data_IF_484699770870
#
_entry.id   IF_484699770870
#
_cell.length_a   1.000
_cell.length_b   1.000
_cell.length_c   1.000
_cell.angle_alpha   90.00
_cell.angle_beta   90.00
_cell.angle_gamma   90.00
#
_symmetry.space_group_name_H-M   'P 1'
#
loop_
_entity.id
_entity.type
_entity.pdbx_description
1 polymer ?
#
# COMPACT_ATOMS: atom_id res chain seq x y z
N UNK A 1 -25.20 -17.62 2.32
CA UNK A 1 -24.84 -17.39 2.46
C UNK A 1 -23.88 -15.92 3.32
N UNK A 2 -23.05 -16.59 4.08
CA UNK A 2 -22.02 -15.43 4.99
C UNK A 2 -21.27 -14.51 4.29
N UNK A 3 -22.04 -13.13 4.16
CA UNK A 3 -21.34 -11.80 3.69
C UNK A 3 -19.24 -12.18 4.36
N UNK A 4 -18.59 -12.07 3.39
CA UNK A 4 -17.27 -12.13 3.56
C UNK A 4 -17.36 -11.06 4.68
N UNK A 5 -15.83 -11.23 5.87
CA UNK A 5 -16.38 -10.27 6.83
C UNK A 5 -16.07 -8.45 6.08
N UNK A 6 -15.21 -8.48 5.03
CA UNK A 6 -14.48 -7.79 4.11
C UNK A 6 -15.72 -6.68 3.40
N UNK A 7 -16.75 -7.83 2.82
CA UNK A 7 -17.81 -6.98 2.39
C UNK A 7 -18.96 -6.09 3.15
N UNK A 8 -18.75 -7.03 4.49
CA UNK A 8 -19.46 -6.63 5.62
C UNK A 8 -18.84 -4.93 5.99
N UNK A 9 -17.15 -5.41 6.14
CA UNK A 9 -16.40 -3.76 6.70
C UNK A 9 -17.10 -2.50 5.31
N UNK A 10 -17.03 -3.25 4.26
CA UNK A 10 -17.84 -2.19 3.15
C UNK A 10 -18.27 -1.24 2.90
N UNK A 11 -20.10 -2.26 3.79
CA UNK A 11 -21.13 -2.18 3.37
C UNK A 11 -20.99 -0.68 4.64
N UNK A 12 -20.11 -0.88 5.55
CA UNK A 12 -20.65 0.04 6.64
C UNK A 12 -19.80 1.47 6.48
N UNK A 13 -18.70 1.21 6.26
CA UNK A 13 -18.18 2.52 5.62
C UNK A 13 -19.09 3.03 4.66
N UNK A 14 -19.55 2.36 3.41
CA UNK A 14 -20.54 3.13 2.26
C UNK A 14 -21.78 4.27 3.38
N UNK A 15 -22.11 3.54 4.30
CA UNK A 15 -23.30 3.60 5.18
C UNK A 15 -23.18 4.81 5.89
N UNK A 16 -21.83 4.73 6.69
CA UNK A 16 -20.66 5.88 7.34
C UNK A 16 -20.96 7.13 6.34
N UNK A 17 -20.03 7.18 4.89
CA UNK A 17 -19.77 7.69 3.81
C UNK A 17 -21.01 8.64 3.24
N UNK A 18 -22.48 7.42 3.35
CA UNK A 18 -23.68 8.55 2.56
C UNK A 18 -24.29 9.21 4.15
N UNK A 19 -23.90 8.52 5.34
CA UNK A 19 -24.43 9.48 5.75
C UNK A 19 -23.87 10.66 6.40
N UNK A 20 -22.16 11.27 6.10
CA UNK A 20 -21.52 12.04 6.21
C UNK A 20 -21.99 13.10 5.42
N UNK A 21 -22.22 12.39 3.78
CA UNK A 21 -23.24 13.03 3.20
C UNK A 21 -23.95 13.87 2.94
N UNK A 22 -25.23 12.89 3.52
CA UNK A 22 -26.71 13.54 4.09
C UNK A 22 -26.42 14.54 5.10
N UNK A 23 -25.71 14.42 6.58
CA UNK A 23 -25.30 15.83 7.10
C UNK A 23 -24.53 16.54 6.78
N UNK A 24 -23.82 16.26 5.83
CA UNK A 24 -23.13 18.13 5.25
C UNK A 24 -24.16 18.75 4.19
N UNK A 25 -24.40 17.99 3.34
CA UNK A 25 -25.87 18.69 2.57
C UNK A 25 -26.67 19.13 3.01
N UNK A 26 -27.03 18.71 4.48
CA UNK A 26 -28.34 19.31 5.31
C UNK A 26 -27.48 20.18 6.13
N UNK A 27 -26.82 20.32 6.53
CA UNK A 27 -25.98 21.41 7.37
C UNK A 27 -25.55 22.07 6.40
N UNK A 28 -25.61 22.60 5.00
CA UNK A 28 -24.87 23.70 4.07
C UNK A 28 -26.22 24.50 3.65
N UNK A 29 -27.19 23.89 3.88
CA UNK A 29 -28.63 24.16 3.53
C UNK A 29 -29.00 24.20 2.46
N UNK A 30 -29.76 24.62 1.22
CA UNK A 30 -30.12 25.07 0.35
C UNK A 30 -30.02 26.64 0.09
N UNK A 31 -29.48 26.93 -0.72
CA UNK A 31 -29.29 28.54 -1.00
C UNK A 31 -29.87 28.14 -2.47
N UNK A 32 -31.27 28.28 -2.81
CA UNK A 32 -31.86 28.18 -3.86
C UNK A 32 -32.07 29.23 -4.87
N UNK A 33 -30.79 30.50 -4.68
CA UNK A 33 -30.92 31.30 -5.50
C UNK A 33 -31.99 32.23 -5.96
N UNK A 34 -32.61 32.27 -4.34
CA UNK A 34 -33.70 33.68 -4.33
C UNK A 34 -33.28 34.48 -3.36
N UNK A 35 -32.98 35.89 -3.29
CA UNK A 35 -32.71 36.83 -3.12
C UNK A 35 -33.19 36.79 -1.34
N UNK A 36 -34.42 36.23 -1.27
CA UNK A 36 -35.16 36.73 0.12
C UNK A 36 -36.05 35.17 -0.12
N UNK A 37 -36.24 34.68 1.50
CA UNK A 37 -37.61 33.42 1.77
C UNK A 37 -37.59 33.74 3.20
N UNK A 38 -38.20 32.74 3.39
CA UNK A 38 -39.03 32.90 5.12
C UNK A 38 -38.64 31.48 5.32
N UNK A 39 -37.41 31.73 6.79
CA UNK A 39 -36.35 30.60 7.05
C UNK A 39 -37.33 29.98 7.85
N UNK A 40 -38.73 29.92 8.26
CA UNK A 40 -39.59 28.60 8.83
C UNK A 40 -40.67 28.08 8.11
N UNK A 41 -40.74 28.61 6.90
CA UNK A 41 -41.60 27.97 6.09
C UNK A 41 -41.42 27.92 4.77
N UNK A 42 -40.32 28.36 4.29
CA UNK A 42 -39.51 28.26 2.86
C UNK A 42 -40.23 28.97 1.65
N UNK A 43 -41.05 29.68 1.81
CA UNK A 43 -42.05 30.64 1.11
C UNK A 43 -41.41 31.91 0.26
N UNK A 44 -40.77 32.00 -0.61
CA UNK A 44 -40.40 32.99 -1.19
C UNK A 44 -40.76 34.26 -0.96
N UNK A 45 -40.13 35.22 -0.62
CA UNK A 45 -40.14 36.37 -0.49
C UNK A 45 -39.89 37.63 -1.23
N UNK A 46 -39.09 37.35 -2.37
CA UNK A 46 -38.03 37.93 -2.95
C UNK A 46 -38.99 39.16 -3.75
N UNK A 47 -40.00 39.15 -3.89
CA UNK A 47 -41.52 40.34 -4.52
C UNK A 47 -42.14 40.89 -3.06
N UNK A 48 -41.45 40.98 -2.20
CA UNK A 48 -41.80 41.59 -0.72
C UNK A 48 -40.74 41.82 0.04
N UNK A 49 -41.31 43.46 0.44
CA UNK A 49 -40.31 44.00 1.18
C UNK A 49 -40.75 43.82 2.47
N UNK A 50 -41.45 43.58 2.91
CA UNK A 50 -42.51 43.25 4.59
C UNK A 50 -41.64 42.30 5.15
N UNK A 51 -41.37 42.50 6.76
CA UNK A 51 -40.76 42.11 7.46
C UNK A 51 -41.43 41.29 8.16
N UNK A 52 -42.77 40.51 8.00
CA UNK A 52 -43.41 39.47 8.44
C UNK A 52 -44.03 38.99 6.84
N UNK A 53 -43.48 37.50 7.76
CA UNK A 53 -44.12 36.16 6.34
C UNK A 53 -45.69 36.42 6.33
N UNK A 54 -46.17 36.21 5.33
CA UNK A 54 -47.84 36.03 4.97
C UNK A 54 -47.76 35.15 5.62
N UNK A 55 -47.24 33.96 5.14
CA UNK A 55 -47.75 32.04 5.27
C UNK A 55 -47.62 32.24 6.36
N UNK A 56 -46.84 32.21 7.68
CA UNK A 56 -46.43 31.61 9.14
C UNK A 56 -46.23 32.75 9.99
N UNK A 57 -46.54 34.06 9.57
CA UNK A 57 -46.57 34.92 10.87
C UNK A 57 -44.59 35.00 11.28
N UNK A 58 -44.11 34.84 10.84
CA UNK A 58 -42.80 34.55 11.17
C UNK A 58 -41.97 36.22 10.89
N UNK A 59 -41.52 37.42 11.73
CA UNK A 59 -41.19 38.01 11.79
C UNK A 59 -39.56 38.27 12.49
N UNK A 60 -38.79 39.07 11.58
CA UNK A 60 -37.38 39.42 12.24
C UNK A 60 -37.05 40.64 11.83
N UNK A 61 -36.33 41.28 13.17
CA UNK A 61 -35.87 42.72 12.56
C UNK A 61 -34.52 42.87 12.02
N UNK A 62 -33.86 41.88 11.77
CA UNK A 62 -33.08 41.66 10.87
C UNK A 62 -33.16 41.13 9.68
N UNK A 63 -32.74 42.09 8.32
CA UNK A 63 -33.28 41.69 7.09
C UNK A 63 -32.06 40.41 6.62
N UNK A 64 -31.20 40.14 7.12
CA UNK A 64 -30.30 38.91 6.56
C UNK A 64 -31.05 37.66 7.27
N UNK A 65 -31.83 37.98 8.32
CA UNK A 65 -32.35 36.37 8.44
C UNK A 65 -33.17 35.79 7.83
N UNK A 66 -33.49 36.26 6.69
CA UNK A 66 -34.23 36.72 5.50
C UNK A 66 -33.58 35.53 4.56
N UNK A 67 -32.42 35.83 4.74
CA UNK A 67 -31.06 35.34 3.68
C UNK A 67 -30.08 34.17 3.86
N UNK A 68 -30.86 33.71 5.00
CA UNK A 68 -29.88 32.91 5.60
C UNK A 68 -30.38 31.03 5.75
N UNK A 69 -29.74 30.35 5.10
CA UNK A 69 -30.13 28.95 4.27
C UNK A 69 -30.41 28.37 5.22
N UNK A 70 -31.38 27.75 5.03
CA UNK A 70 -32.96 26.90 6.23
C UNK A 70 -31.67 25.19 6.13
N UNK A 71 -31.19 25.35 7.48
CA UNK A 71 -30.43 24.22 7.70
C UNK A 71 -31.79 23.19 8.22
N UNK A 72 -31.65 21.86 7.52
CA UNK A 72 -32.52 20.82 7.93
C UNK A 72 -31.95 20.33 9.16
N UNK A 73 -32.02 20.21 10.38
CA UNK A 73 -31.38 19.94 11.36
C UNK A 73 -32.20 18.22 11.61
N UNK A 74 -33.17 18.26 11.15
CA UNK A 74 -33.75 16.50 11.52
C UNK A 74 -32.53 15.63 10.43
N UNK A 75 -32.31 16.19 9.33
CA UNK A 75 -31.27 15.35 8.26
C UNK A 75 -30.63 15.28 8.97
N UNK A 76 -29.87 16.39 9.45
CA UNK A 76 -28.35 16.25 9.96
C UNK A 76 -27.84 15.95 11.46
N UNK A 77 -29.02 15.22 12.20
CA UNK A 77 -29.60 14.22 13.10
C UNK A 77 -29.20 12.86 12.88
N UNK A 78 -30.04 12.84 11.84
CA UNK A 78 -30.13 11.08 10.56
C UNK A 78 -28.82 10.82 10.16
N UNK A 79 -28.04 11.95 9.59
CA UNK A 79 -27.07 11.54 9.12
C UNK A 79 -25.92 11.27 10.17
N UNK A 80 -25.85 12.32 11.37
CA UNK A 80 -24.87 12.14 12.52
C UNK A 80 -25.00 10.10 13.01
N UNK A 81 -26.53 10.02 13.07
CA UNK A 81 -26.76 8.74 13.88
C UNK A 81 -26.18 7.54 12.78
N UNK A 82 -26.63 7.48 11.67
CA UNK A 82 -26.00 6.74 10.84
C UNK A 82 -24.66 6.37 10.84
N UNK A 83 -23.58 7.75 11.18
CA UNK A 83 -22.12 7.53 11.05
C UNK A 83 -22.06 6.73 11.97
N UNK A 84 -22.58 7.05 13.51
CA UNK A 84 -22.20 6.73 14.18
C UNK A 84 -22.39 5.11 15.02
N UNK A 85 -23.83 4.84 14.53
CA UNK A 85 -24.22 3.33 14.25
C UNK A 85 -23.48 2.81 13.54
N UNK A 86 -22.47 3.20 12.10
CA UNK A 86 -21.82 2.35 11.62
C UNK A 86 -20.75 2.00 12.25
N UNK A 87 -20.31 3.57 13.10
CA UNK A 87 -18.56 2.87 13.61
C UNK A 87 -18.59 2.29 14.58
N UNK A 88 -20.06 2.26 15.89
CA UNK A 88 -20.01 1.37 16.26
C UNK A 88 -19.58 -0.09 16.07
N UNK A 89 -20.99 -0.38 15.36
CA UNK A 89 -20.62 -1.61 14.59
C UNK A 89 -19.63 -2.11 14.02
N UNK A 90 -18.52 -1.42 13.39
CA UNK A 90 -17.26 -1.88 13.05
C UNK A 90 -16.10 -1.83 14.18
N UNK A 91 -16.56 -1.00 15.25
CA UNK A 91 -15.92 -1.12 16.41
C UNK A 91 -16.30 -2.22 17.18
N UNK A 92 -17.49 -2.72 17.11
CA UNK A 92 -17.96 -3.77 18.08
C UNK A 92 -17.46 -5.38 17.11
N UNK A 93 -17.49 -5.44 16.37
CA UNK A 93 -17.29 -6.71 15.07
C UNK A 93 -15.62 -7.03 15.44
N UNK A 94 -15.08 -6.26 15.99
CA UNK A 94 -13.64 -6.65 15.56
C UNK A 94 -12.83 -6.34 14.33
N UNK A 95 -13.49 -5.98 12.88
CA UNK A 95 -13.43 -5.82 11.90
C UNK A 95 -12.58 -4.80 11.97
N UNK A 96 -10.92 -5.14 11.75
CA UNK A 96 -10.18 -4.76 11.54
C UNK A 96 -9.41 -4.06 9.38
N UNK A 97 -10.31 -3.48 8.99
CA UNK A 97 -10.52 -2.82 7.72
C UNK A 97 -9.14 -2.31 7.27
N UNK A 98 -8.15 -3.38 6.69
CA UNK A 98 -7.05 -3.41 5.95
C UNK A 98 -7.46 -2.88 4.82
N UNK A 99 -7.13 -1.34 5.21
CA UNK A 99 -6.99 -0.66 3.77
C UNK A 99 -6.01 -0.61 2.59
N UNK A 100 -4.95 -1.76 3.07
CA UNK A 100 -3.79 -1.51 2.37
C UNK A 100 -4.28 -2.90 0.89
N UNK A 101 -5.23 -3.22 1.21
CA UNK A 101 -5.58 -4.12 0.28
C UNK A 101 -6.36 -3.39 -1.12
N UNK A 102 -7.33 -2.32 -1.34
CA UNK A 102 -8.28 -1.34 -1.87
C UNK A 102 -7.65 -1.22 -2.98
N UNK A 103 -6.08 -0.68 -3.32
CA UNK A 103 -5.37 -0.31 -4.23
C UNK A 103 -4.86 -1.32 -5.16
N UNK A 104 -4.73 -2.82 -4.56
CA UNK A 104 -3.84 -4.00 -5.45
C UNK A 104 -2.84 -3.96 -4.26
N UNK A 105 -2.25 -4.91 -4.10
CA UNK A 105 -0.70 -5.25 -3.38
C UNK A 105 -0.16 -4.29 -3.45
N UNK A 106 0.33 -3.45 -2.14
CA UNK A 106 1.27 -2.41 -1.97
C UNK A 106 3.07 -3.44 -1.62
N UNK A 107 4.32 -2.91 -2.18
CA UNK A 107 5.55 -3.57 -1.78
C UNK A 107 6.58 -2.72 -0.96
N UNK A 108 6.52 -2.99 -0.19
CA UNK A 108 7.48 -2.02 0.86
C UNK A 108 8.40 -2.58 0.56
N UNK A 109 9.90 -1.44 -0.12
CA UNK A 109 11.01 -2.04 0.41
C UNK A 109 11.99 -2.49 1.78
N UNK A 110 12.67 -3.57 1.70
CA UNK A 110 13.09 -4.60 2.91
C UNK A 110 14.69 -4.11 2.83
N UNK A 111 15.24 -4.49 2.03
CA UNK A 111 16.90 -4.01 1.95
C UNK A 111 17.01 -3.60 0.43
N UNK A 112 18.78 -2.99 0.78
CA UNK A 112 18.74 -1.95 -0.62
C UNK A 112 20.41 -2.26 -0.56
N UNK A 113 21.10 -2.96 -1.08
CA UNK A 113 22.47 -3.52 -1.22
C UNK A 113 23.23 -2.39 -2.48
N UNK A 114 23.94 -1.68 -2.46
CA UNK A 114 24.79 -1.24 -3.66
C UNK A 114 25.60 -2.26 -4.36
N UNK A 115 26.07 -2.74 -5.15
CA UNK A 115 26.77 -3.78 -5.76
C UNK A 115 27.80 -2.89 -6.61
N UNK A 116 28.73 -3.88 -6.88
CA UNK A 116 29.89 -3.16 -8.33
C UNK A 116 29.62 -2.20 -9.58
N UNK A 117 29.76 -1.47 -10.37
CA UNK A 117 29.84 -1.24 -11.65
C UNK A 117 28.30 -0.27 -11.25
N UNK A 118 27.81 0.09 -10.09
CA UNK A 118 26.97 1.53 -9.80
C UNK A 118 25.69 0.45 -9.75
N UNK A 119 25.87 -0.80 -9.60
CA UNK A 119 24.21 -1.20 -9.59
C UNK A 119 23.85 -1.42 -7.88
N UNK A 120 22.71 -1.66 -7.99
CA UNK A 120 21.77 -1.74 -6.62
C UNK A 120 20.38 -2.86 -6.97
N UNK A 121 20.93 -3.45 -5.81
CA UNK A 121 19.64 -4.48 -5.62
C UNK A 121 18.80 -4.12 -4.45
N UNK A 122 17.94 -4.75 -4.65
CA UNK A 122 16.42 -4.00 -4.40
C UNK A 122 15.52 -5.39 -3.47
N UNK A 123 15.61 -5.63 -2.58
CA UNK A 123 14.31 -6.80 -1.89
C UNK A 123 13.24 -5.65 -1.67
N UNK A 124 11.62 -6.18 -1.95
CA UNK A 124 10.65 -5.64 -1.76
C UNK A 124 10.02 -6.88 -1.20
N UNK A 125 8.95 -6.64 -0.33
CA UNK A 125 7.92 -7.51 -0.08
C UNK A 125 6.63 -7.35 -0.12
N UNK A 126 5.70 -8.25 -0.40
CA UNK A 126 3.81 -7.63 -0.34
C UNK A 126 3.92 -7.69 1.03
N UNK A 127 2.39 -6.95 1.24
CA UNK A 127 1.59 -6.91 2.33
C UNK A 127 0.59 -8.05 1.40
N UNK A 128 0.21 -8.42 1.05
CA UNK A 128 -0.67 -9.22 0.40
C UNK A 128 0.51 -10.35 -0.56
N UNK A 129 0.10 -11.58 -0.16
CA UNK A 129 1.48 -12.32 -0.54
C UNK A 129 -0.30 -13.50 -1.69
N UNK A 130 -0.99 -13.49 -0.89
CA UNK A 130 -2.00 -14.43 -1.56
C UNK A 130 -2.81 -13.51 -2.71
N UNK A 131 -2.77 -12.94 -2.98
CA UNK A 131 -3.29 -12.21 -4.09
C UNK A 131 -1.85 -11.88 -5.33
N UNK A 132 -0.77 -11.73 -4.68
CA UNK A 132 0.22 -11.80 -5.69
C UNK A 132 0.83 -13.11 -6.54
N UNK A 133 0.53 -14.46 -5.00
CA UNK A 133 1.16 -15.58 -5.56
C UNK A 133 2.35 -15.58 -4.96
N UNK A 134 3.44 -14.45 -4.28
CA UNK A 134 4.58 -14.41 -3.96
C UNK A 134 4.63 -13.20 -3.53
N UNK A 135 5.20 -13.65 -2.32
CA UNK A 135 5.99 -13.27 -0.73
C UNK A 135 7.01 -11.97 -1.03
N UNK A 136 7.93 -12.28 -2.09
CA UNK A 136 9.03 -11.10 -1.92
C UNK A 136 9.34 -11.03 -3.47
N UNK A 137 10.34 -10.34 -4.18
CA UNK A 137 10.57 -9.83 -5.09
C UNK A 137 12.35 -8.89 -5.21
N UNK A 138 12.81 -9.97 -5.82
CA UNK A 138 13.98 -8.71 -5.65
C UNK A 138 14.60 -8.36 -7.00
N UNK A 139 14.93 -7.22 -7.35
CA UNK A 139 15.50 -6.26 -8.49
C UNK A 139 16.67 -5.84 -8.15
N UNK A 140 17.59 -5.88 -9.32
CA UNK A 140 18.73 -5.20 -9.63
C UNK A 140 19.12 -4.51 -11.10
N UNK A 141 18.89 -3.03 -10.37
CA UNK A 141 19.11 -1.78 -10.96
C UNK A 141 20.13 -1.23 -11.57
N UNK A 142 20.22 -0.60 -12.95
CA UNK A 142 21.13 0.27 -13.59
C UNK A 142 19.96 1.77 -13.42
N UNK A 143 21.00 2.89 -12.18
CA UNK A 143 19.99 3.74 -12.28
C UNK A 143 18.45 3.40 -11.99
N UNK A 144 17.88 3.68 -13.28
CA UNK A 144 16.56 3.57 -13.29
C UNK A 144 15.64 2.14 -13.49
N UNK A 145 17.31 1.49 -14.66
CA UNK A 145 16.34 0.38 -15.30
C UNK A 145 16.86 -1.19 -14.34
N UNK A 146 15.55 -1.76 -14.71
CA UNK A 146 15.66 -3.22 -13.97
C UNK A 146 16.32 -4.32 -14.76
N UNK A 147 17.40 -4.40 -14.78
CA UNK A 147 18.07 -5.68 -15.51
C UNK A 147 17.35 -6.87 -14.93
N UNK A 148 17.37 -7.19 -14.08
CA UNK A 148 17.07 -8.22 -13.39
C UNK A 148 15.67 -8.58 -12.43
N UNK A 149 15.01 -9.09 -12.68
CA UNK A 149 13.72 -9.00 -11.54
C UNK A 149 12.78 -10.56 -11.41
N UNK A 150 13.49 -11.32 -9.82
CA UNK A 150 12.81 -11.98 -9.31
C UNK A 150 11.83 -12.52 -8.49
N UNK A 151 10.88 -13.21 -8.29
CA UNK A 151 9.64 -13.02 -7.63
C UNK A 151 9.66 -14.57 -7.00
N UNK A 152 9.35 -14.50 -5.93
CA UNK A 152 9.03 -16.07 -5.85
C UNK A 152 8.24 -15.33 -3.35
N UNK A 153 8.55 -17.21 -2.73
CA UNK A 153 8.06 -16.91 -1.44
C UNK A 153 9.53 -15.96 -0.45
N UNK A 154 10.19 -16.40 -0.57
CA UNK A 154 11.42 -15.61 -0.07
C UNK A 154 12.27 -15.14 -1.13
N UNK A 155 13.28 -14.80 -0.28
CA UNK A 155 15.26 -14.21 -1.06
C UNK A 155 15.69 -13.50 -0.15
N UNK A 156 17.40 -13.93 -0.24
CA UNK A 156 18.03 -13.71 0.46
C UNK A 156 19.17 -12.80 -0.29
N UNK A 157 19.53 -11.83 0.31
CA UNK A 157 20.98 -11.15 -0.84
C UNK A 157 22.02 -11.42 -0.46
N UNK A 158 23.13 -12.28 -1.15
CA UNK A 158 24.33 -12.80 -0.36
C UNK A 158 24.28 -14.33 0.47
N UNK A 159 25.26 -13.95 1.62
CA UNK A 159 25.39 -15.37 2.70
C UNK A 159 26.10 -14.56 3.45
N UNK A 160 25.84 -15.75 4.62
CA UNK A 160 26.62 -15.19 5.70
C UNK A 160 27.64 -15.81 6.00
N UNK A 161 29.05 -15.54 5.74
CA UNK A 161 29.88 -16.15 5.74
C UNK A 161 30.74 -16.25 7.09
N UNK A 162 30.70 -17.40 7.62
CA UNK A 162 31.43 -17.91 9.05
C UNK A 162 32.40 -17.26 9.95
N UNK A 163 33.90 -17.46 8.69
CA UNK A 163 34.65 -17.26 9.12
C UNK A 163 34.79 -15.32 9.37
N UNK A 164 34.28 -14.02 8.71
CA UNK A 164 34.43 -12.98 9.17
C UNK A 164 32.78 -12.73 9.66
N UNK A 165 32.02 -13.21 10.19
CA UNK A 165 30.82 -12.97 10.18
C UNK A 165 30.42 -11.68 9.86
N UNK A 166 30.35 -10.96 8.40
CA UNK A 166 30.06 -10.68 7.58
C UNK A 166 29.48 -11.46 6.47
N UNK A 167 28.35 -10.59 5.73
CA UNK A 167 27.32 -11.05 4.46
C UNK A 167 28.74 -10.74 3.13
N UNK A 168 28.68 -11.99 2.59
CA UNK A 168 29.30 -12.29 1.74
C UNK A 168 28.67 -12.44 0.28
N UNK A 169 28.85 -12.83 -1.26
CA UNK A 169 27.89 -12.92 -2.18
C UNK A 169 27.72 -11.52 -3.04
N UNK A 170 27.78 -10.48 -2.30
CA UNK A 170 27.43 -9.37 -3.18
C UNK A 170 28.53 -8.48 -3.58
N UNK A 171 28.88 -8.95 -4.67
CA UNK A 171 30.39 -8.56 -4.99
C UNK A 171 31.63 -8.75 -5.63
N UNK A 172 31.67 -10.36 -4.65
CA UNK A 172 32.95 -11.21 -4.82
C UNK A 172 32.85 -12.16 -5.76
N UNK A 173 33.74 -12.72 -6.31
CA UNK A 173 34.34 -13.12 -7.85
C UNK A 173 34.23 -15.05 -7.26
N UNK A 174 32.85 -15.53 -7.33
CA UNK A 174 32.50 -16.84 -7.04
C UNK A 174 33.08 -17.88 -8.11
N UNK A 175 33.04 -17.57 -9.32
CA UNK A 175 33.25 -18.35 -10.13
C UNK A 175 34.66 -18.52 -10.34
N UNK A 176 35.41 -17.22 -10.07
CA UNK A 176 37.13 -17.04 -10.18
C UNK A 176 37.82 -16.76 -11.81
N UNK A 177 36.55 -16.11 -12.27
CA UNK A 177 36.70 -15.42 -13.76
C UNK A 177 37.17 -14.15 -13.92
N UNK A 178 37.18 -13.54 -12.93
CA UNK A 178 38.14 -11.91 -12.23
C UNK A 178 36.78 -11.04 -12.89
N UNK A 179 35.50 -11.14 -12.29
CA UNK A 179 34.33 -10.39 -12.21
C UNK A 179 33.53 -10.65 -11.06
N UNK A 180 32.93 -9.59 -10.67
CA UNK A 180 32.14 -9.42 -9.74
C UNK A 180 31.07 -10.32 -9.75
N UNK A 181 30.18 -11.10 -8.50
CA UNK A 181 29.16 -11.83 -8.90
C UNK A 181 27.85 -11.77 -7.65
N UNK A 182 27.19 -11.55 -8.15
CA UNK A 182 25.68 -11.75 -6.98
C UNK A 182 25.44 -12.98 -6.74
N UNK A 183 25.66 -13.54 -4.96
CA UNK A 183 24.52 -14.82 -5.26
C UNK A 183 23.58 -14.11 -4.41
N UNK A 184 22.07 -15.39 -4.50
CA UNK A 184 21.05 -14.97 -3.25
C UNK A 184 20.19 -15.88 -3.24
N UNK A 185 19.89 -16.35 -2.02
CA UNK A 185 18.90 -17.51 -2.03
C UNK A 185 17.20 -17.61 -2.24
N UNK A 186 16.73 -18.12 -2.61
CA UNK A 186 15.19 -18.27 -3.15
C UNK A 186 14.44 -19.26 -3.17
N UNK A 187 13.12 -18.87 -2.02
CA UNK A 187 12.67 -20.05 -2.25
C UNK A 187 11.30 -19.65 -3.32
N UNK A 188 10.76 -20.86 -3.83
CA UNK A 188 9.68 -20.41 -4.90
C UNK A 188 7.85 -20.52 -4.46
N UNK A 189 8.76 -21.39 -2.93
CA UNK A 189 6.23 -21.64 -2.04
C UNK A 189 7.73 -21.60 -0.37
N UNK A 190 6.49 -22.32 -0.40
CA UNK A 190 6.74 -22.32 1.98
C UNK A 190 7.43 -23.85 1.89
N UNK A 191 6.97 -25.08 1.03
CA UNK A 191 7.68 -26.10 0.66
C UNK A 191 8.89 -26.52 0.03
N UNK A 192 9.50 -25.14 -0.49
CA UNK A 192 10.52 -25.25 -1.57
C UNK A 192 12.21 -25.59 -0.93
N UNK A 193 12.87 -26.48 -0.91
CA UNK A 193 14.07 -26.60 -0.12
C UNK A 193 14.81 -25.02 -0.67
N UNK A 194 14.97 -24.77 -1.60
CA UNK A 194 15.12 -23.13 -2.21
C UNK A 194 16.15 -23.65 -3.21
N UNK A 195 16.81 -22.35 -3.60
CA UNK A 195 17.93 -22.38 -4.44
C UNK A 195 18.47 -21.20 -4.79
N UNK A 196 19.90 -21.06 -4.58
CA UNK A 196 20.91 -20.36 -5.27
C UNK A 196 20.66 -20.08 -6.53
N UNK A 197 20.74 -18.42 -6.58
CA UNK A 197 20.72 -18.11 -8.17
C UNK A 197 22.43 -17.23 -8.27
N UNK A 198 22.86 -17.32 -8.76
CA UNK A 198 24.72 -17.02 -8.93
C UNK A 198 24.46 -15.92 -10.49
N UNK A 199 24.39 -14.78 -10.55
CA UNK A 199 24.65 -13.81 -11.39
C UNK A 199 26.11 -13.00 -11.64
N UNK A 200 26.20 -12.87 -12.94
CA UNK A 200 27.83 -12.10 -12.70
C UNK A 200 27.12 -10.84 -12.96
N UNK A 201 27.90 -9.77 -12.75
CA UNK A 201 28.05 -8.44 -12.60
C UNK A 201 29.05 -7.90 -13.33
N UNK A 202 28.90 -8.75 -14.61
CA UNK A 202 29.85 -8.01 -15.64
C UNK A 202 30.26 -6.48 -16.01
N UNK A 203 31.47 -6.38 -15.48
CA UNK A 203 32.32 -4.71 -15.93
C UNK A 203 33.32 -4.52 -16.73
N UNK A 204 33.43 -5.11 -17.76
CA UNK A 204 34.21 -4.82 -18.32
C UNK A 204 34.29 -4.31 -19.94
N UNK A 205 33.13 -3.65 -20.18
CA UNK A 205 33.06 -2.73 -21.76
C UNK A 205 32.43 -1.30 -21.24
N UNK A 206 32.22 -0.97 -19.82
CA UNK A 206 31.45 -0.11 -19.27
C UNK A 206 29.75 -0.40 -19.84
N UNK A 207 29.15 -1.24 -20.12
CA UNK A 207 28.20 -2.00 -20.38
C UNK A 207 27.70 -2.45 -19.04
N UNK A 208 27.32 -2.38 -18.17
CA UNK A 208 26.82 -3.17 -16.67
C UNK A 208 25.80 -4.23 -17.22
N UNK A 209 26.19 -5.20 -16.88
CA UNK A 209 25.27 -6.73 -17.82
C UNK A 209 24.83 -7.47 -16.42
N UNK A 210 23.98 -7.70 -16.54
CA UNK A 210 23.69 -9.03 -15.71
C UNK A 210 22.92 -10.33 -16.42
N UNK A 211 24.32 -11.18 -16.22
CA UNK A 211 24.45 -12.69 -16.60
C UNK A 211 24.12 -14.05 -16.10
N UNK A 212 22.61 -14.60 -16.13
CA UNK A 212 23.06 -15.83 -15.33
C UNK A 212 23.91 -16.59 -15.46
N UNK A 213 24.55 -17.30 -14.32
CA UNK A 213 25.61 -18.07 -14.40
C UNK A 213 25.07 -19.35 -14.08
N UNK A 214 24.65 -19.27 -13.07
CA UNK A 214 24.50 -20.94 -12.13
C UNK A 214 23.11 -20.38 -11.55
N UNK A 215 22.20 -21.85 -11.69
CA UNK A 215 20.77 -22.28 -10.51
C UNK A 215 21.82 -23.57 -9.74
N UNK A 216 21.76 -23.07 -8.56
CA UNK A 216 22.36 -24.50 -7.21
C UNK A 216 21.25 -24.35 -6.93
N UNK A 217 21.15 -25.98 -6.74
CA UNK A 217 20.25 -26.25 -5.45
C UNK A 217 20.38 -26.16 -3.78
N UNK A 218 19.61 -26.90 -3.34
CA UNK A 218 19.89 -26.34 -1.89
C UNK A 218 21.37 -27.00 -0.92
N UNK A 219 21.94 -25.62 -0.38
CA UNK A 219 23.32 -25.86 0.03
C UNK A 219 23.88 -24.22 0.33
N UNK A 220 24.58 -24.34 1.03
CA UNK A 220 25.76 -23.21 1.11
C UNK A 220 26.94 -23.12 0.97
N UNK A 221 27.32 -21.57 1.21
CA UNK A 221 29.12 -21.51 1.05
C UNK A 221 29.95 -21.38 2.01
N UNK A 222 30.87 -21.98 1.56
CA UNK A 222 31.85 -21.86 3.05
C UNK A 222 33.53 -21.48 2.54
N UNK A 223 33.89 -20.77 2.65
CA UNK A 223 35.41 -20.64 2.97
C UNK A 223 36.28 -21.39 3.85
N UNK A 224 36.73 -22.03 2.99
CA UNK A 224 37.86 -23.79 3.74
C UNK A 224 38.98 -23.24 3.94
N UNK A 225 39.55 -22.25 3.24
CA UNK A 225 41.18 -21.79 3.80
C UNK A 225 41.30 -20.53 4.16
N UNK A 226 40.07 -19.80 4.17
CA UNK A 226 39.85 -18.49 5.30
C UNK A 226 41.06 -17.20 4.45
N UNK A 227 40.66 -18.07 3.06
CA UNK A 227 41.60 -16.61 1.71
C UNK A 227 40.26 -15.88 0.82
N UNK A 228 39.04 -16.30 1.51
CA UNK A 228 38.34 -15.13 0.45
C UNK A 228 38.00 -16.07 -0.43
N UNK A 229 37.86 -17.10 -0.59
CA UNK A 229 37.56 -17.93 -1.31
C UNK A 229 36.02 -19.12 -1.24
N UNK A 230 35.33 -18.94 -1.25
CA UNK A 230 34.14 -19.39 -1.40
C UNK A 230 33.36 -20.61 -2.48
N UNK A 231 33.66 -21.74 -1.63
CA UNK A 231 32.84 -23.07 -2.26
C UNK A 231 31.52 -23.43 -1.82
N UNK A 232 30.58 -23.93 -3.12
CA UNK A 232 29.48 -23.70 -2.83
C UNK A 232 29.42 -25.56 -2.03
N UNK A 233 28.82 -25.64 -1.41
CA UNK A 233 28.71 -27.15 -1.17
C UNK A 233 27.04 -27.09 -0.69
N UNK A 234 26.66 -28.44 -1.73
CA UNK A 234 25.23 -28.79 -1.32
C UNK A 234 25.22 -29.43 -0.42
N UNK A 235 23.62 -29.80 -0.26
CA UNK A 235 23.36 -30.03 0.90
C UNK A 235 22.56 -31.92 0.14
N UNK A 236 23.43 -32.62 0.78
CA UNK A 236 22.73 -33.65 0.18
C UNK A 236 21.29 -33.98 0.55
N UNK A 237 20.92 -34.51 -0.65
CA UNK A 237 19.14 -34.56 -0.23
C UNK A 237 18.47 -36.11 -0.17
#
# INVERSE_FOLDING_TARGET
MILSQDVLGFLYLLVALAGALVALLAWRGSRGGRDRWCPQCDLDMSGSTARTCPSCGYHSTNEQSFREPHRRWAMVILGLTMVTIASMLVVGSGLVIRTSGMLGPTWSKVESQSLPGGLVAIQFVSNDSDRTNFRTRVRILDGKESLFDWRGWSASLGFFDRATAERAGLGDDLDRNGEPDLAFRVHRNADDPGAWIIVSLADRTGATRIQPMAVLDDGFFEDFNGDGRFEFVATDS
#
